data_IF_098198431176
#
_entry.id   IF_098198431176
#
_cell.length_a   1.000
_cell.length_b   1.000
_cell.length_c   1.000
_cell.angle_alpha   90.00
_cell.angle_beta   90.00
_cell.angle_gamma   90.00
#
_symmetry.space_group_name_H-M   'P 1'
#
loop_
_entity.id
_entity.type
_entity.pdbx_description
1 polymer ?
#
# COMPACT_ATOMS: atom_id res chain seq x y z
N UNK A 1 9.42 10.32 32.36
CA UNK A 1 9.78 10.17 33.97
C UNK A 1 8.22 9.12 34.31
N UNK A 2 8.37 8.14 33.89
CA UNK A 2 7.10 7.03 34.41
C UNK A 2 7.20 6.72 35.12
N UNK A 3 6.26 6.96 36.34
CA UNK A 3 5.97 6.83 37.52
C UNK A 3 5.97 5.29 37.31
N UNK A 4 6.58 4.02 38.03
CA UNK A 4 6.87 2.86 38.42
C UNK A 4 6.05 2.53 39.50
N UNK A 5 4.77 2.11 39.49
CA UNK A 5 4.11 2.08 40.87
C UNK A 5 4.50 0.41 41.46
N UNK A 6 5.51 0.88 42.59
CA UNK A 6 5.52 -0.64 42.96
C UNK A 6 4.18 -0.53 43.76
N UNK A 7 4.34 -2.20 44.57
CA UNK A 7 3.15 -2.58 45.03
C UNK A 7 3.52 -2.83 46.84
N UNK A 8 3.24 -3.21 47.57
CA UNK A 8 3.03 -2.95 49.33
C UNK A 8 4.62 -4.06 49.57
N UNK A 9 4.68 -4.81 48.59
CA UNK A 9 5.92 -5.88 48.50
C UNK A 9 6.94 -5.49 48.04
N UNK A 10 7.54 -4.15 47.47
CA UNK A 10 8.63 -3.96 46.34
C UNK A 10 8.92 -4.57 44.91
N UNK A 11 7.42 -5.26 44.68
CA UNK A 11 7.52 -5.51 43.62
C UNK A 11 6.75 -4.62 42.36
N UNK A 12 7.55 -4.27 41.14
CA UNK A 12 7.10 -3.50 40.04
C UNK A 12 6.03 -4.07 39.48
N UNK A 13 4.63 -3.74 39.71
CA UNK A 13 3.64 -4.02 38.57
C UNK A 13 3.67 -3.43 37.29
N UNK A 14 3.29 -4.16 36.23
CA UNK A 14 3.19 -4.12 35.14
C UNK A 14 2.33 -3.33 35.07
N UNK A 15 2.57 -2.16 34.46
CA UNK A 15 1.37 -1.16 34.01
C UNK A 15 0.61 -1.65 32.83
N UNK A 16 -0.32 -2.30 32.84
CA UNK A 16 -1.47 -3.30 32.19
C UNK A 16 -1.52 -1.90 30.93
N UNK A 17 -1.64 -1.14 31.24
CA UNK A 17 -2.60 -0.23 30.28
C UNK A 17 -1.61 0.32 29.57
N UNK A 18 -0.67 0.78 29.60
CA UNK A 18 0.30 1.46 28.26
C UNK A 18 0.53 0.69 27.42
N UNK A 19 0.96 -0.96 27.84
CA UNK A 19 0.94 -2.42 27.36
C UNK A 19 -0.03 -2.47 25.81
N UNK A 20 -1.01 -2.64 26.14
CA UNK A 20 -2.26 -3.02 25.26
C UNK A 20 -2.19 -1.95 24.31
N UNK A 21 -2.07 -0.62 24.67
CA UNK A 21 -1.78 0.53 23.53
C UNK A 21 -1.10 -0.18 22.34
N UNK A 22 0.30 0.24 23.07
CA UNK A 22 1.27 -0.43 22.19
C UNK A 22 1.61 -1.05 21.46
N UNK A 23 0.56 -2.19 21.76
CA UNK A 23 0.63 -3.69 21.31
C UNK A 23 -0.24 -3.69 19.90
N UNK A 24 -1.65 -2.38 20.66
CA UNK A 24 -2.57 -2.70 19.22
C UNK A 24 -2.65 -1.56 18.13
N UNK A 25 -1.74 -0.28 18.33
CA UNK A 25 -1.50 1.24 17.74
C UNK A 25 -0.83 0.49 16.14
N UNK A 26 0.13 -0.48 16.32
CA UNK A 26 0.79 -0.77 15.05
C UNK A 26 0.05 -1.39 14.03
N UNK A 27 -1.13 -2.21 14.91
CA UNK A 27 -2.41 -3.00 14.09
C UNK A 27 -3.20 -2.64 13.19
N UNK A 28 -3.63 -1.38 14.22
CA UNK A 28 -4.84 -0.32 14.24
C UNK A 28 -4.04 0.20 12.63
N UNK A 29 -2.79 0.79 13.02
CA UNK A 29 -2.29 1.64 11.84
C UNK A 29 -1.86 0.75 10.18
N UNK A 30 -1.55 -0.28 9.99
CA UNK A 30 -1.34 -1.61 9.41
C UNK A 30 -2.85 -1.45 8.94
N UNK A 31 -4.19 -1.86 9.57
CA UNK A 31 -5.62 -1.38 8.78
C UNK A 31 -5.97 -0.38 7.99
N UNK A 32 -5.76 0.65 9.13
CA UNK A 32 -6.14 1.84 8.70
C UNK A 32 -5.60 2.10 7.26
N UNK A 33 -4.10 1.82 7.13
CA UNK A 33 -3.45 1.69 6.26
C UNK A 33 -3.96 0.75 4.77
N UNK A 34 -4.43 0.07 4.82
CA UNK A 34 -4.98 -0.61 4.01
C UNK A 34 -6.59 0.38 3.36
N UNK A 35 -7.24 1.04 4.09
CA UNK A 35 -8.58 2.07 3.95
C UNK A 35 -7.85 2.90 2.75
N UNK A 36 -6.61 3.69 3.11
CA UNK A 36 -6.30 4.95 2.45
C UNK A 36 -5.43 4.66 1.34
N UNK A 37 -4.76 3.49 1.35
CA UNK A 37 -4.21 3.15 0.03
C UNK A 37 -4.91 2.25 -0.44
N UNK A 38 -6.50 1.76 -0.32
CA UNK A 38 -7.24 1.47 -1.48
C UNK A 38 -8.02 2.48 -2.21
N UNK A 39 -8.32 3.59 -1.30
CA UNK A 39 -8.63 4.85 -1.46
C UNK A 39 -7.97 5.37 -2.36
N UNK A 40 -6.80 5.53 -2.09
CA UNK A 40 -5.78 6.47 -2.96
C UNK A 40 -5.32 5.37 -4.46
N UNK A 41 -5.55 4.39 -4.53
CA UNK A 41 -5.44 3.59 -5.77
C UNK A 41 -6.73 3.88 -6.40
N UNK A 42 -7.72 3.66 -5.59
CA UNK A 42 -8.95 4.07 -6.62
C UNK A 42 -8.70 5.19 -7.13
N UNK A 43 -8.66 6.19 -6.38
CA UNK A 43 -8.18 7.83 -6.97
C UNK A 43 -7.48 7.62 -8.36
N UNK A 44 -6.41 7.26 -7.83
CA UNK A 44 -5.05 7.55 -8.98
C UNK A 44 -5.13 6.63 -10.33
N UNK A 45 -5.79 5.25 -9.81
CA UNK A 45 -6.36 4.37 -11.11
C UNK A 45 -7.40 5.00 -12.01
N UNK A 46 -8.42 6.01 -11.18
CA UNK A 46 -9.19 6.90 -12.29
C UNK A 46 -8.59 7.70 -12.93
N UNK A 47 -8.31 8.91 -12.47
CA UNK A 47 -6.86 9.62 -12.68
C UNK A 47 -6.70 10.04 -14.08
N UNK A 48 -5.96 8.40 -14.01
CA UNK A 48 -4.67 7.71 -14.75
C UNK A 48 -5.52 7.39 -15.88
N UNK A 49 -6.32 7.09 -15.73
CA UNK A 49 -7.66 6.76 -17.45
C UNK A 49 -7.19 7.56 -18.46
N UNK A 50 -7.57 8.61 -18.25
CA UNK A 50 -7.56 10.02 -19.31
C UNK A 50 -6.33 10.72 -18.81
N UNK A 51 -5.18 11.21 -18.15
CA UNK A 51 -4.44 11.58 -17.29
C UNK A 51 -2.63 10.54 -17.92
N UNK A 52 -1.71 11.22 -17.95
CA UNK A 52 -0.69 10.44 -18.23
C UNK A 52 -0.24 10.27 -16.56
N UNK A 53 0.04 8.66 -16.62
CA UNK A 53 -0.03 7.87 -15.37
C UNK A 53 1.62 8.79 -14.39
N UNK A 54 2.64 8.96 -15.25
CA UNK A 54 3.83 9.50 -14.41
C UNK A 54 3.35 11.16 -14.32
N UNK A 55 2.80 11.25 -15.01
CA UNK A 55 2.61 13.51 -15.02
C UNK A 55 1.83 13.19 -13.18
N UNK A 56 0.65 12.38 -13.59
CA UNK A 56 -1.20 12.55 -12.37
C UNK A 56 0.33 11.84 -10.83
N UNK A 57 1.14 10.88 -10.75
CA UNK A 57 1.36 10.56 -9.97
C UNK A 57 2.94 11.90 -9.73
N UNK A 58 3.24 12.22 -10.27
CA UNK A 58 4.46 13.32 -10.03
C UNK A 58 3.94 14.53 -9.25
N UNK A 59 2.51 15.01 -9.63
CA UNK A 59 1.90 15.56 -9.07
C UNK A 59 1.21 15.22 -7.76
N UNK A 60 0.67 14.01 -7.33
CA UNK A 60 0.34 13.77 -6.48
C UNK A 60 1.22 13.86 -5.23
N UNK A 61 2.45 13.20 -5.47
CA UNK A 61 4.04 13.46 -4.46
C UNK A 61 4.33 14.39 -4.53
N UNK A 62 4.38 15.47 -5.16
CA UNK A 62 4.38 17.42 -4.60
C UNK A 62 3.60 17.28 -3.43
N UNK A 63 2.19 17.28 -3.95
CA UNK A 63 1.18 17.29 -2.94
C UNK A 63 1.49 16.26 -1.59
N UNK A 64 1.22 15.45 -1.75
CA UNK A 64 2.14 14.51 -0.76
C UNK A 64 3.18 15.23 -0.02
N UNK A 65 4.47 15.25 -0.53
CA UNK A 65 5.23 16.23 0.17
C UNK A 65 5.14 17.43 1.01
N UNK A 66 3.81 18.39 0.72
CA UNK A 66 3.69 19.59 0.98
C UNK A 66 2.86 19.21 2.93
N UNK A 67 1.91 18.16 2.38
CA UNK A 67 1.02 17.89 3.63
C UNK A 67 1.54 16.87 4.34
N UNK A 68 2.65 16.10 4.42
CA UNK A 68 3.61 15.16 5.45
C UNK A 68 4.73 15.98 5.85
N UNK A 69 5.18 17.07 4.73
CA UNK A 69 5.80 17.78 5.47
C UNK A 69 5.87 18.91 6.76
N UNK A 70 4.33 19.10 6.44
CA UNK A 70 4.00 20.22 7.39
C UNK A 70 3.74 19.38 8.45
N UNK A 71 3.16 18.09 8.43
CA UNK A 71 2.85 17.26 9.40
C UNK A 71 3.73 16.78 10.79
N UNK A 72 4.85 16.84 9.82
CA UNK A 72 6.40 16.33 10.62
C UNK A 72 6.80 17.52 10.78
N UNK A 73 6.73 18.39 10.27
CA UNK A 73 7.23 19.83 11.17
C UNK A 73 6.53 19.86 12.18
N UNK A 74 5.08 20.13 12.22
CA UNK A 74 4.28 20.31 12.98
C UNK A 74 4.11 19.44 14.72
N UNK A 75 4.95 18.16 14.52
CA UNK A 75 5.01 17.44 15.45
C UNK A 75 6.33 17.84 15.84
N UNK A 76 7.01 18.13 15.86
CA UNK A 76 8.70 18.78 16.58
C UNK A 76 9.36 17.77 16.71
N UNK A 77 9.40 16.49 15.69
CA UNK A 77 10.06 15.65 16.00
C UNK A 77 11.86 15.70 15.15
N UNK A 78 12.33 15.18 15.66
CA UNK A 78 13.91 15.13 15.11
C UNK A 78 14.21 14.56 13.96
N UNK A 79 14.58 15.20 12.94
CA UNK A 79 14.74 15.07 11.64
C UNK A 79 15.52 13.50 11.68
N UNK A 80 15.40 12.86 10.58
CA UNK A 80 16.28 11.32 10.44
C UNK A 80 17.57 11.44 10.00
N UNK A 81 18.26 10.20 10.52
CA UNK A 81 20.07 10.40 10.33
C UNK A 81 19.77 10.22 9.07
N UNK A 82 21.34 10.67 8.49
CA UNK A 82 21.64 10.76 6.89
C UNK A 82 21.34 9.45 6.39
N UNK A 83 21.81 8.16 7.27
CA UNK A 83 21.32 6.91 6.50
C UNK A 83 19.87 6.63 6.39
N UNK A 84 18.91 7.18 7.30
CA UNK A 84 17.80 6.95 7.10
C UNK A 84 16.73 7.79 6.12
N UNK A 85 17.26 8.52 5.61
CA UNK A 85 17.26 9.88 4.61
C UNK A 85 17.92 9.10 3.20
N UNK A 86 18.63 8.32 3.26
CA UNK A 86 19.27 7.93 2.04
C UNK A 86 18.04 6.16 1.54
N UNK A 87 18.03 5.73 2.66
CA UNK A 87 16.86 4.62 2.97
C UNK A 87 15.43 4.95 2.40
N UNK A 88 14.80 6.21 3.17
CA UNK A 88 13.84 6.79 2.39
C UNK A 88 13.82 7.13 0.94
N UNK A 89 14.81 7.92 0.58
CA UNK A 89 14.82 8.67 -0.56
C UNK A 89 14.63 7.25 -1.67
N UNK A 90 15.44 6.13 -1.46
CA UNK A 90 15.40 4.96 -2.37
C UNK A 90 14.32 4.11 -2.17
N UNK A 91 13.80 4.22 -1.13
CA UNK A 91 12.26 3.46 -0.93
C UNK A 91 11.27 4.20 -1.86
N UNK A 92 11.44 5.83 -1.85
CA UNK A 92 10.81 6.14 -2.23
C UNK A 92 10.68 6.57 -3.90
N UNK A 93 12.15 6.42 -4.34
CA UNK A 93 12.46 6.40 -5.76
C UNK A 93 12.02 5.21 -6.65
N UNK A 94 12.09 3.98 -5.72
CA UNK A 94 11.68 2.64 -6.40
C UNK A 94 9.90 2.47 -5.81
N UNK A 95 9.61 3.02 -4.90
CA UNK A 95 7.69 2.68 -4.99
C UNK A 95 7.25 4.28 -5.79
N UNK A 96 7.79 5.15 -5.54
CA UNK A 96 6.86 6.25 -7.14
C UNK A 96 6.89 5.77 -8.62
N UNK A 97 8.05 5.21 -8.84
CA UNK A 97 8.26 4.73 -10.56
C UNK A 97 7.26 3.28 -10.09
N UNK A 98 7.45 2.36 -9.31
CA UNK A 98 6.95 1.54 -9.13
C UNK A 98 4.71 1.79 -9.56
N UNK A 99 4.63 2.73 -8.51
CA UNK A 99 3.19 2.91 -8.61
C UNK A 99 2.47 3.67 -9.45
N UNK A 100 3.34 4.61 -10.72
CA UNK A 100 3.33 5.34 -11.68
C UNK A 100 3.18 3.85 -12.61
N UNK A 101 3.97 2.95 -12.62
CA UNK A 101 3.70 1.42 -13.64
C UNK A 101 2.35 1.00 -13.35
N UNK A 102 1.98 0.86 -11.71
CA UNK A 102 0.63 0.28 -11.00
C UNK A 102 -0.49 1.10 -11.78
N UNK A 103 -0.98 2.55 -11.42
CA UNK A 103 -1.29 3.31 -12.23
C UNK A 103 -1.78 2.88 -13.59
N UNK A 104 -0.87 2.78 -14.55
CA UNK A 104 -0.58 2.20 -15.92
C UNK A 104 -1.36 1.25 -16.07
N UNK A 105 -1.19 0.34 -15.34
CA UNK A 105 -1.40 -0.87 -15.25
C UNK A 105 -2.93 -1.02 -14.87
N UNK A 106 -3.63 -0.56 -13.62
CA UNK A 106 -4.91 -0.03 -13.49
C UNK A 106 -5.72 0.51 -14.19
N UNK A 107 -5.30 1.35 -15.10
CA UNK A 107 -5.78 2.58 -16.17
C UNK A 107 -6.16 1.49 -17.83
N UNK A 108 -5.43 0.21 -18.12
CA UNK A 108 -5.71 -0.49 -19.33
C UNK A 108 -6.44 -1.46 -19.28
N UNK A 109 -7.70 -1.22 -17.81
CA UNK A 109 -8.79 -2.00 -18.19
C UNK A 109 -9.24 -2.87 -17.01
N UNK A 110 -7.98 -3.86 -16.48
CA UNK A 110 -7.89 -5.16 -16.13
C UNK A 110 -7.99 -4.66 -14.11
N UNK A 111 -8.36 -3.63 -13.71
CA UNK A 111 -8.17 -3.45 -12.20
C UNK A 111 -8.51 -4.83 -11.35
N UNK A 112 -9.52 -5.60 -11.86
CA UNK A 112 -9.47 -6.73 -11.09
C UNK A 112 -8.43 -7.78 -11.18
N UNK A 113 -7.05 -7.68 -11.90
CA UNK A 113 -6.10 -8.65 -12.15
C UNK A 113 -4.93 -8.07 -11.42
N UNK A 114 -5.16 -6.79 -12.37
CA UNK A 114 -3.62 -5.95 -11.71
C UNK A 114 -3.25 -5.59 -10.57
N UNK A 115 -4.06 -5.27 -9.81
CA UNK A 115 -3.64 -4.80 -8.45
C UNK A 115 -3.78 -5.75 -7.43
N UNK A 116 -4.30 -6.96 -7.39
CA UNK A 116 -3.83 -8.37 -6.62
C UNK A 116 -2.14 -9.03 -6.87
N UNK A 117 -2.17 -9.03 -8.61
CA UNK A 117 -0.70 -9.52 -8.66
C UNK A 117 -0.09 -8.59 -8.15
N UNK A 118 0.51 -7.05 -7.91
CA UNK A 118 0.64 -6.26 -7.29
C UNK A 118 1.26 -6.38 -6.45
N UNK A 119 -0.22 -6.52 -5.59
CA UNK A 119 -0.18 -6.75 -3.68
C UNK A 119 0.58 -8.21 -3.16
N UNK A 120 0.12 -8.83 -3.95
CA UNK A 120 0.83 -10.46 -3.75
C UNK A 120 2.29 -10.30 -3.90
N UNK A 121 2.91 -10.01 -4.99
CA UNK A 121 4.47 -10.13 -5.29
C UNK A 121 5.02 -8.88 -4.18
N UNK A 122 4.10 -7.66 -3.75
CA UNK A 122 4.66 -6.43 -2.97
C UNK A 122 4.94 -7.77 -1.34
N UNK A 123 3.86 -7.81 -0.95
CA UNK A 123 4.03 -8.68 0.02
C UNK A 123 5.13 -10.16 0.05
N UNK A 124 4.56 -10.69 -0.73
CA UNK A 124 5.14 -11.74 -0.42
C UNK A 124 6.69 -12.04 -0.48
N UNK A 125 7.66 -10.73 -1.45
CA UNK A 125 8.93 -10.83 -1.36
C UNK A 125 9.02 -10.16 0.02
N UNK A 126 8.96 -9.60 0.63
CA UNK A 126 9.50 -8.50 1.83
C UNK A 126 8.48 -9.60 3.14
N UNK A 127 7.61 -10.55 3.07
CA UNK A 127 7.69 -11.82 3.87
C UNK A 127 8.23 -12.57 4.14
N UNK A 128 8.62 -12.88 2.91
CA UNK A 128 9.66 -14.46 2.48
C UNK A 128 11.15 -14.18 3.35
N UNK A 129 11.24 -12.97 3.06
CA UNK A 129 12.68 -12.15 3.54
C UNK A 129 13.07 -11.34 5.23
N UNK A 130 11.35 -11.51 5.87
CA UNK A 130 11.95 -11.20 7.47
C UNK A 130 11.43 -12.72 7.63
N UNK A 131 10.78 -13.18 7.26
CA UNK A 131 10.54 -14.97 7.99
C UNK A 131 12.21 -15.73 8.29
N UNK A 132 12.99 -15.22 6.81
CA UNK A 132 14.38 -15.80 6.57
C UNK A 132 15.57 -15.21 7.33
N UNK A 133 15.26 -13.95 8.01
CA UNK A 133 15.83 -13.42 8.91
C UNK A 133 15.96 -13.49 10.32
N UNK A 134 14.09 -13.53 10.78
CA UNK A 134 13.79 -13.63 12.19
C UNK A 134 12.86 -14.77 12.68
N UNK A 135 12.85 -15.72 11.45
CA UNK A 135 11.91 -16.70 11.88
C UNK A 135 10.67 -17.15 11.35
N UNK A 136 10.38 -17.89 11.53
CA UNK A 136 8.55 -18.49 11.05
C UNK A 136 7.71 -17.47 12.34
N UNK A 137 6.85 -16.89 12.00
CA UNK A 137 5.84 -16.59 13.01
C UNK A 137 5.27 -17.43 13.18
N UNK A 138 4.01 -17.49 14.13
CA UNK A 138 3.32 -18.05 15.00
C UNK A 138 2.24 -18.95 13.75
N UNK A 139 2.01 -19.96 14.19
CA UNK A 139 0.92 -20.92 13.35
C UNK A 139 -0.10 -20.50 12.98
N UNK A 140 -1.08 -19.45 14.31
CA UNK A 140 -1.75 -18.24 14.17
C UNK A 140 -1.45 -17.26 13.04
N UNK A 141 -0.37 -16.61 12.64
CA UNK A 141 0.08 -15.58 11.66
C UNK A 141 0.18 -16.83 10.26
N UNK A 142 0.45 -17.33 10.45
CA UNK A 142 1.01 -18.33 8.87
C UNK A 142 -0.41 -18.97 8.51
N UNK A 143 -1.52 -18.92 9.86
CA UNK A 143 -2.81 -19.08 8.91
C UNK A 143 -3.57 -17.93 8.35
N UNK A 144 -3.39 -17.27 9.16
CA UNK A 144 -3.71 -15.81 8.50
C UNK A 144 -3.01 -15.21 7.18
N UNK A 145 -1.95 -15.57 7.30
CA UNK A 145 -1.24 -15.07 5.89
C UNK A 145 -1.72 -15.90 4.46
N UNK A 146 -1.95 -17.05 5.02
CA UNK A 146 -2.78 -18.56 3.73
C UNK A 146 -3.69 -17.49 3.55
N UNK A 147 -4.72 -17.00 4.53
CA UNK A 147 -5.90 -16.48 4.33
C UNK A 147 -6.12 -14.91 3.49
N UNK A 148 -5.42 -14.55 3.92
CA UNK A 148 -5.01 -13.40 3.27
C UNK A 148 -4.64 -13.39 1.98
N UNK A 149 -3.61 -14.77 1.70
CA UNK A 149 -3.58 -15.03 0.12
C UNK A 149 -4.97 -15.58 -0.73
N UNK A 150 -5.36 -16.18 -0.05
CA UNK A 150 -6.89 -16.58 -0.32
C UNK A 150 -7.80 -15.26 -1.21
N UNK A 151 -8.21 -14.46 0.23
CA UNK A 151 -9.02 -13.17 -0.10
C UNK A 151 -8.50 -12.06 -1.00
N UNK A 152 -7.21 -12.33 -1.12
CA UNK A 152 -7.12 -11.32 -2.15
C UNK A 152 -7.12 -12.28 -3.79
N UNK A 153 -6.68 -13.51 -3.89
CA UNK A 153 -7.18 -14.36 -5.16
C UNK A 153 -8.70 -14.36 -5.37
N UNK A 154 -9.83 -14.64 -4.16
CA UNK A 154 -11.29 -14.20 -4.41
C UNK A 154 -11.63 -13.14 -4.75
N UNK A 155 -11.24 -11.70 -4.38
CA UNK A 155 -11.36 -10.36 -4.87
C UNK A 155 -11.34 -10.26 -6.33
N UNK A 156 -10.71 -10.84 -6.67
CA UNK A 156 -9.73 -10.70 -7.37
C UNK A 156 -9.78 -11.70 -8.95
N UNK A 157 -10.83 -12.61 -8.44
CA UNK A 157 -11.42 -13.53 -9.61
C UNK A 157 -12.39 -12.65 -10.96
N UNK A 158 -11.86 -13.10 -12.07
CA UNK A 158 -12.23 -12.43 -13.00
C UNK A 158 -13.89 -12.99 -12.95
N UNK A 159 -15.16 -11.81 -13.27
CA UNK A 159 -16.07 -12.35 -13.18
C UNK A 159 -16.43 -12.56 -14.96
N UNK A 160 -17.14 -14.19 -15.22
CA UNK A 160 -17.37 -14.27 -16.31
C UNK A 160 -18.48 -13.12 -16.76
N UNK A 161 -18.26 -12.34 -17.56
CA UNK A 161 -19.26 -11.26 -18.32
C UNK A 161 -20.45 -12.32 -18.56
N UNK A 162 -22.34 -11.52 -18.25
CA UNK A 162 -23.15 -12.26 -18.34
C UNK A 162 -23.28 -11.96 -19.59
N UNK A 163 -23.16 -13.20 -20.57
CA UNK A 163 -23.70 -13.32 -22.08
C UNK A 163 -23.06 -12.19 -23.38
N UNK A 164 -22.12 -12.07 -23.18
CA UNK A 164 -21.61 -11.23 -24.19
C UNK A 164 -20.93 -12.30 -25.32
N UNK A 165 -21.88 -12.70 -26.09
CA UNK A 165 -21.62 -13.58 -27.54
C UNK A 165 -20.37 -13.23 -27.74
N UNK A 166 -19.16 -14.00 -28.02
CA UNK A 166 -17.98 -13.01 -28.90
C UNK A 166 -18.61 -12.31 -29.66
N UNK A 167 -18.16 -11.12 -30.52
CA UNK A 167 -18.36 -10.78 -31.75
C UNK A 167 -17.48 -11.61 -32.73
N UNK A 168 -18.44 -11.59 -33.11
CA UNK A 168 -17.57 -12.26 -34.56
C UNK A 168 -16.56 -11.72 -35.61
N UNK A 169 -15.49 -12.42 -34.67
CA UNK A 169 -14.11 -11.75 -35.54
C UNK A 169 -13.00 -11.86 -34.28
N UNK A 170 -13.44 -11.71 -32.72
CA UNK A 170 -12.79 -11.48 -32.13
C UNK A 170 -11.28 -12.63 -31.70
N UNK A 171 -10.64 -13.18 -32.42
CA UNK A 171 -9.62 -14.31 -32.40
C UNK A 171 -9.28 -14.44 -30.83
N UNK A 172 -9.79 -15.44 -30.21
CA UNK A 172 -9.10 -15.80 -28.84
C UNK A 172 -8.14 -16.75 -29.02
N UNK A 173 -7.27 -15.00 -29.41
CA UNK A 173 -5.50 -15.31 -29.04
C UNK A 173 -5.05 -15.35 -27.80
N UNK A 174 -4.10 -16.76 -27.18
CA UNK A 174 -3.64 -16.71 -25.85
C UNK A 174 -2.65 -15.64 -25.55
N UNK A 175 -3.16 -14.32 -26.27
CA UNK A 175 -2.16 -13.23 -25.85
C UNK A 175 -2.38 -13.16 -24.16
N UNK A 176 -1.25 -12.95 -23.29
CA UNK A 176 -1.53 -12.86 -22.09
C UNK A 176 -2.09 -11.35 -21.93
N UNK A 177 -2.80 -11.00 -21.00
CA UNK A 177 -3.73 -10.36 -20.55
C UNK A 177 -2.45 -9.10 -20.24
N UNK A 178 -3.31 -8.07 -20.91
CA UNK A 178 -1.94 -6.61 -20.97
C UNK A 178 -2.39 -6.22 -19.60
N UNK A 179 -1.32 -5.62 -18.74
CA UNK A 179 -1.20 -5.19 -17.70
C UNK A 179 -0.30 -5.88 -16.76
N UNK A 180 -0.49 -7.09 -17.25
CA UNK A 180 -0.16 -8.69 -16.43
C UNK A 180 1.55 -7.94 -15.56
N UNK A 181 2.00 -8.07 -16.93
CA UNK A 181 3.90 -7.71 -16.69
C UNK A 181 4.03 -6.48 -15.83
N UNK A 182 3.27 -5.29 -15.87
CA UNK A 182 3.44 -4.13 -15.37
C UNK A 182 3.00 -4.49 -13.78
N UNK A 183 1.58 -4.92 -13.64
CA UNK A 183 1.73 -5.12 -12.01
C UNK A 183 2.32 -6.08 -11.53
N UNK A 184 3.41 -7.28 -12.23
CA UNK A 184 4.29 -7.97 -11.62
C UNK A 184 5.68 -7.06 -11.26
N UNK A 185 5.90 -6.01 -12.40
CA UNK A 185 7.37 -5.16 -12.41
C UNK A 185 6.71 -4.05 -11.31
N UNK A 186 5.53 -3.69 -10.72
CA UNK A 186 5.12 -2.85 -10.11
C UNK A 186 5.10 -3.44 -8.40
N UNK A 187 4.75 -4.33 -8.49
CA UNK A 187 4.24 -5.71 -7.48
C UNK A 187 6.22 -5.50 -6.83
N UNK A 188 7.08 -6.24 -7.73
CA UNK A 188 8.29 -6.17 -7.02
C UNK A 188 9.18 -5.30 -6.88
N UNK A 189 8.70 -3.24 -7.15
CA UNK A 189 9.27 -2.23 -7.03
C UNK A 189 8.27 -2.09 -5.34
N UNK A 190 7.08 -2.04 -5.54
CA UNK A 190 6.78 -2.17 -4.23
C UNK A 190 7.18 -2.95 -3.00
N UNK A 191 7.56 -4.02 -3.08
CA UNK A 191 8.89 -5.01 -2.30
C UNK A 191 9.98 -4.30 -2.26
N UNK A 192 10.40 -3.54 -3.04
CA UNK A 192 11.57 -2.83 -2.86
C UNK A 192 11.40 -2.03 -2.14
N UNK A 193 10.27 -0.88 -1.95
CA UNK A 193 10.05 0.25 -1.32
C UNK A 193 9.67 -0.21 0.36
N UNK A 194 8.89 -1.42 0.70
CA UNK A 194 9.23 -2.40 2.05
C UNK A 194 10.47 -2.08 2.89
N UNK A 195 11.17 -2.98 2.09
CA UNK A 195 12.66 -3.58 2.20
C UNK A 195 13.65 -2.60 2.35
N UNK A 196 13.39 -1.54 1.46
CA UNK A 196 14.49 -0.05 2.07
C UNK A 196 13.67 0.43 3.17
N UNK A 197 11.96 1.06 2.98
CA UNK A 197 11.66 1.69 4.39
C UNK A 197 11.89 1.01 5.82
N UNK A 198 12.38 -0.20 5.73
CA UNK A 198 12.05 -0.63 6.76
C UNK A 198 13.79 -0.67 7.76
N UNK A 199 14.82 -0.55 6.73
CA UNK A 199 16.15 0.17 7.10
C UNK A 199 16.35 1.73 8.06
N UNK A 200 15.00 2.26 7.62
CA UNK A 200 14.75 3.65 8.12
C UNK A 200 14.46 3.91 9.02
N UNK A 201 14.87 4.61 9.98
CA UNK A 201 14.37 4.53 11.46
C UNK A 201 14.47 6.30 12.08
N UNK A 202 13.47 6.47 12.98
CA UNK A 202 13.29 7.97 13.40
C UNK A 202 11.60 8.10 13.25
N UNK A 203 11.43 9.37 13.10
CA UNK A 203 9.57 10.33 12.76
C UNK A 203 9.84 9.57 11.87
N UNK A 204 8.00 8.79 11.71
CA UNK A 204 7.72 7.47 10.63
C UNK A 204 7.37 9.41 9.32
N UNK A 205 6.72 10.70 9.94
CA UNK A 205 6.22 11.78 9.05
C UNK A 205 7.62 11.77 8.04
N UNK A 206 8.80 12.07 8.98
CA UNK A 206 9.60 13.04 8.29
C UNK A 206 10.27 11.51 6.78
N UNK A 207 10.27 10.35 7.90
CA UNK A 207 10.45 9.42 6.60
C UNK A 207 9.72 9.48 5.47
N UNK A 208 8.39 9.21 5.97
CA UNK A 208 7.37 9.61 4.87
C UNK A 208 7.34 10.66 3.86
N UNK A 209 7.64 12.03 4.25
CA UNK A 209 8.20 12.78 3.52
C UNK A 209 9.31 12.87 3.11
N UNK A 210 10.53 12.72 3.58
CA UNK A 210 11.73 12.23 2.59
C UNK A 210 11.35 11.29 1.16
N UNK A 211 10.74 10.18 1.54
CA UNK A 211 10.56 9.60 0.30
C UNK A 211 9.79 9.85 -0.70
N UNK A 212 8.82 10.94 -0.17
CA UNK A 212 8.40 11.49 -1.99
C UNK A 212 9.49 12.12 -2.37
N UNK A 213 10.58 13.13 -1.91
CA UNK A 213 11.40 13.53 -2.73
C UNK A 213 11.95 12.29 -3.66
N UNK A 214 12.08 11.38 -3.41
CA UNK A 214 12.88 10.43 -4.64
C UNK A 214 11.82 9.60 -5.30
N UNK A 215 10.43 9.90 -4.99
CA UNK A 215 9.28 9.53 -5.14
C UNK A 215 9.26 10.46 -7.01
N UNK A 216 8.92 11.99 -5.75
CA UNK A 216 8.93 12.88 -7.47
C UNK A 216 9.70 13.27 -8.39
N UNK A 217 11.52 12.57 -7.64
CA UNK A 217 12.33 12.86 -8.46
C UNK A 217 12.50 11.81 -9.37
N UNK A 218 12.28 10.61 -8.98
CA UNK A 218 11.91 9.46 -10.30
C UNK A 218 10.90 9.51 -11.16
N UNK A 219 9.67 10.02 -10.84
CA UNK A 219 8.86 10.33 -11.60
C UNK A 219 8.58 11.17 -12.55
N UNK A 220 9.29 12.54 -11.93
CA UNK A 220 9.82 13.74 -12.86
C UNK A 220 10.89 12.93 -13.95
N UNK A 221 11.73 12.42 -13.60
CA UNK A 221 12.79 11.89 -14.28
C UNK A 221 11.93 11.26 -15.64
N UNK A 222 11.06 10.29 -15.28
CA UNK A 222 10.18 9.62 -16.12
C UNK A 222 9.42 10.20 -17.29
N UNK A 223 8.95 11.35 -16.41
CA UNK A 223 7.59 12.66 -17.48
C UNK A 223 8.91 13.16 -18.43
N UNK A 224 10.08 13.54 -17.96
CA UNK A 224 10.76 14.23 -18.62
C UNK A 224 11.61 13.17 -19.61
N UNK A 225 12.47 12.13 -19.75
CA UNK A 225 12.42 10.95 -20.45
C UNK A 225 11.29 10.74 -21.52
N UNK A 226 10.02 10.57 -21.10
CA UNK A 226 8.95 9.85 -21.89
C UNK A 226 9.02 11.30 -22.95
N UNK A 227 8.62 12.47 -22.37
CA UNK A 227 8.10 13.45 -22.83
C UNK A 227 6.90 13.53 -22.83
N UNK A 228 6.28 13.25 -21.80
CA UNK A 228 4.69 13.55 -21.45
C UNK A 228 4.32 15.20 -20.75
N UNK A 229 3.25 15.11 -21.69
CA UNK A 229 2.24 16.29 -21.71
C UNK A 229 2.25 16.76 -20.18
N UNK A 230 2.38 17.64 -19.99
CA UNK A 230 2.04 18.20 -18.85
C UNK A 230 0.69 18.63 -18.35
N UNK A 231 -0.30 17.94 -18.84
CA UNK A 231 -1.79 18.65 -18.73
C UNK A 231 -2.23 17.73 -17.76
N UNK A 232 -2.75 18.39 -17.01
CA UNK A 232 -3.53 18.30 -16.03
C UNK A 232 -5.00 19.06 -16.03
N UNK A 233 -5.79 18.55 -16.21
CA UNK A 233 -7.45 19.47 -15.73
C UNK A 233 -7.45 19.43 -14.36
N UNK A 234 -8.62 20.45 -13.99
CA UNK A 234 -8.99 20.36 -12.38
C UNK A 234 -9.51 19.27 -12.09
N UNK A 235 -10.25 18.84 -12.62
CA UNK A 235 -11.07 17.16 -12.18
C UNK A 235 -9.54 15.89 -12.03
N UNK A 236 -8.71 15.81 -12.95
CA UNK A 236 -7.54 15.27 -12.70
C UNK A 236 -6.62 15.52 -11.41
N UNK A 237 -6.75 17.03 -11.65
CA UNK A 237 -5.49 17.03 -10.78
C UNK A 237 -6.36 17.01 -8.96
N UNK A 238 -7.38 16.97 -8.91
CA UNK A 238 -7.97 17.00 -7.58
C UNK A 238 -8.09 15.05 -7.05
N UNK A 239 -7.99 14.77 -8.04
CA UNK A 239 -8.18 13.13 -8.20
C UNK A 239 -6.71 12.74 -7.75
N UNK A 240 -5.41 13.35 -8.25
CA UNK A 240 -3.86 13.54 -7.87
C UNK A 240 -3.61 14.11 -6.55
N UNK A 241 -4.48 14.75 -6.49
CA UNK A 241 -3.97 15.94 -5.01
C UNK A 241 -4.61 14.38 -3.55
N UNK A 242 -6.16 13.85 -3.81
CA UNK A 242 -7.02 13.19 -3.35
C UNK A 242 -6.12 11.78 -3.30
N UNK A 243 -5.38 11.38 -4.09
CA UNK A 243 -4.61 9.92 -4.24
C UNK A 243 -3.06 10.51 -3.68
N UNK A 244 -2.45 11.50 -3.57
CA UNK A 244 -1.69 11.59 -2.92
C UNK A 244 -1.06 11.40 -1.78
N UNK A 245 -2.65 12.49 -1.09
CA UNK A 245 -2.61 12.59 0.32
C UNK A 245 -2.99 11.86 1.06
N UNK A 246 -4.02 10.60 0.68
CA UNK A 246 -4.44 9.27 1.34
C UNK A 246 -2.84 8.58 1.02
N UNK A 247 -2.27 8.38 -0.42
CA UNK A 247 -1.23 7.69 -0.04
C UNK A 247 0.23 8.07 0.62
N UNK A 248 0.45 9.45 1.57
CA UNK A 248 1.32 9.78 1.92
C UNK A 248 1.02 9.58 3.48
N UNK A 249 -0.49 9.52 3.80
CA UNK A 249 -1.23 8.83 5.33
C UNK A 249 -0.58 7.35 4.79
N UNK A 250 -1.46 6.76 4.26
CA UNK A 250 -1.13 5.17 4.46
C UNK A 250 0.30 4.75 4.26
N UNK A 251 0.99 5.68 3.68
CA UNK A 251 2.48 5.29 4.24
C UNK A 251 3.33 5.66 5.49
N UNK A 252 2.75 6.75 5.97
CA UNK A 252 3.67 7.21 7.19
C UNK A 252 2.97 6.18 8.41
N UNK A 253 1.77 5.66 8.45
CA UNK A 253 0.89 4.57 9.02
C UNK A 253 1.71 3.57 8.82
N UNK A 254 1.84 2.65 7.64
CA UNK A 254 2.93 2.15 7.14
C UNK A 254 4.11 1.89 8.19
N UNK A 255 4.48 2.87 7.72
CA UNK A 255 6.24 3.11 8.54
C UNK A 255 6.36 3.08 9.89
N UNK A 256 5.25 3.93 10.59
CA UNK A 256 4.97 3.32 12.10
C UNK A 256 4.53 2.12 12.47
N UNK A 257 3.88 1.26 11.92
CA UNK A 257 3.54 0.16 11.74
C UNK A 257 4.80 -1.30 11.81
N UNK A 258 5.57 -0.51 11.11
CA UNK A 258 6.54 -1.69 10.43
C UNK A 258 7.58 -1.43 11.41
N UNK A 259 8.21 -0.18 12.08
CA UNK A 259 8.87 0.22 13.05
C UNK A 259 8.50 -0.30 14.48
N UNK A 260 7.31 -0.70 14.99
CA UNK A 260 6.97 -0.94 15.87
C UNK A 260 6.42 -2.80 16.49
N UNK A 261 6.28 -3.61 14.95
CA UNK A 261 5.78 -4.96 14.73
C UNK A 261 6.72 -5.58 13.59
N UNK A 262 6.71 -6.58 13.59
CA UNK A 262 7.38 -7.65 12.44
C UNK A 262 6.87 -6.96 11.26
N UNK A 263 8.04 -6.75 10.06
CA UNK A 263 7.68 -6.31 8.84
C UNK A 263 6.84 -7.69 7.93
N UNK A 264 6.53 -8.55 8.28
CA UNK A 264 6.06 -9.59 7.34
C UNK A 264 4.35 -9.24 7.99
N UNK A 265 3.89 -8.86 9.02
CA UNK A 265 2.56 -9.12 9.79
C UNK A 265 2.22 -7.35 9.40
N UNK A 266 3.35 -6.37 9.12
CA UNK A 266 2.68 -4.96 8.82
C UNK A 266 2.36 -5.04 6.92
N UNK A 267 2.97 -5.64 6.31
CA UNK A 267 3.24 -5.78 4.98
C UNK A 267 1.61 -6.62 4.47
N UNK A 268 1.65 -7.97 5.10
CA UNK A 268 0.60 -8.51 4.43
C UNK A 268 -1.14 -7.85 5.09
N UNK A 269 -0.74 -7.41 6.42
CA UNK A 269 -2.09 -6.70 6.77
C UNK A 269 -2.40 -5.39 5.61
N UNK A 270 -1.32 -4.86 5.31
CA UNK A 270 -1.72 -3.81 4.34
C UNK A 270 -1.74 -4.16 2.91
N UNK A 271 -1.42 -5.00 2.51
CA UNK A 271 -1.69 -5.70 1.06
C UNK A 271 -2.91 -6.24 0.67
N UNK A 272 -3.89 -6.28 1.87
CA UNK A 272 -5.39 -6.30 1.58
C UNK A 272 -6.21 -4.75 1.10
N UNK A 273 -5.42 -3.72 1.10
CA UNK A 273 -5.90 -2.52 0.29
C UNK A 273 -6.81 -3.00 -0.97
N UNK A 274 -6.45 -4.02 -2.04
CA UNK A 274 -6.91 -4.29 -3.25
C UNK A 274 -8.72 -4.27 -2.99
N UNK A 275 -8.90 -4.68 -1.48
CA UNK A 275 -10.66 -5.20 -0.91
C UNK A 275 -11.33 -3.41 -0.90
N UNK A 276 -10.40 -2.85 -0.83
CA UNK A 276 -11.02 -1.28 -0.72
C UNK A 276 -11.13 -0.54 -1.96
N UNK A 277 -10.19 -0.98 -2.50
CA UNK A 277 -10.57 -0.28 -3.94
C UNK A 277 -11.06 -0.80 -4.66
N UNK A 278 -11.62 -2.08 -4.79
CA UNK A 278 -13.08 -3.14 -5.46
C UNK A 278 -14.16 -2.82 -4.64
N UNK A 279 -14.28 -2.48 -3.19
CA UNK A 279 -15.34 -1.74 -2.43
C UNK A 279 -15.61 -0.39 -3.27
N UNK A 280 -14.44 0.83 -3.57
CA UNK A 280 -15.17 1.77 -4.35
C UNK A 280 -15.40 1.79 -5.81
N UNK A 281 -14.98 0.83 -6.37
CA UNK A 281 -15.19 0.42 -7.45
C UNK A 281 -16.99 -0.05 -7.89
N UNK A 282 -17.15 -0.69 -6.69
CA UNK A 282 -18.57 -1.26 -6.66
C UNK A 282 -19.36 0.31 -6.29
N UNK A 283 -18.53 0.86 -5.20
CA UNK A 283 -19.94 2.51 -5.00
C UNK A 283 -19.94 2.89 -6.37
N UNK A 284 -18.72 3.32 -6.73
CA UNK A 284 -18.71 4.98 -7.39
C UNK A 284 -18.63 4.10 -8.88
N UNK A 285 -18.47 3.24 -9.60
CA UNK A 285 -18.35 3.13 -10.80
C UNK A 285 -19.80 1.94 -10.79
N UNK A 286 -20.64 1.11 -9.71
CA UNK A 286 -21.56 0.50 -9.72
C UNK A 286 -21.37 -0.83 -10.55
N UNK A 287 -20.34 -1.14 -10.81
CA UNK A 287 -19.62 -2.39 -10.98
C UNK A 287 -20.47 -3.84 -10.15
N UNK A 288 -20.80 -4.78 -10.71
CA UNK A 288 -21.12 -5.77 -10.36
C UNK A 288 -20.38 -6.20 -9.01
N UNK A 289 -21.05 -6.84 -7.87
CA UNK A 289 -20.08 -7.39 -7.12
C UNK A 289 -20.42 -8.95 -6.83
N UNK A 290 -19.82 -9.76 -7.13
CA UNK A 290 -20.11 -11.41 -7.30
C UNK A 290 -20.08 -11.87 -5.79
N UNK A 291 -20.59 -13.06 -5.88
CA UNK A 291 -20.25 -13.86 -4.48
C UNK A 291 -18.96 -13.81 -4.19
N UNK A 292 -17.74 -14.23 -4.81
CA UNK A 292 -16.57 -14.49 -4.51
C UNK A 292 -15.88 -13.20 -4.26
N UNK A 293 -16.49 -12.02 -4.52
CA UNK A 293 -15.64 -11.22 -3.99
C UNK A 293 -15.93 -10.30 -2.60
N UNK A 294 -17.08 -10.69 -2.74
CA UNK A 294 -17.72 -11.13 -1.09
C UNK A 294 -16.87 -11.62 0.19
N UNK A 295 -16.87 -13.17 -0.37
CA UNK A 295 -16.23 -14.04 0.63
C UNK A 295 -14.91 -13.45 0.53
N UNK A 296 -14.57 -13.20 -0.34
CA UNK A 296 -13.08 -12.51 -0.60
C UNK A 296 -12.59 -11.50 0.41
N UNK A 297 -13.84 -10.50 0.30
CA UNK A 297 -13.90 -9.50 1.36
C UNK A 297 -13.88 -10.17 3.02
N UNK A 298 -14.51 -11.07 2.97
CA UNK A 298 -15.08 -11.50 4.91
C UNK A 298 -13.75 -11.74 4.77
N UNK A 299 -13.11 -12.98 4.14
CA UNK A 299 -11.84 -13.57 4.46
C UNK A 299 -10.42 -13.06 4.56
N UNK A 300 -10.68 -11.76 4.14
CA UNK A 300 -9.43 -10.48 4.48
C UNK A 300 -10.01 -9.93 5.69
N UNK A 301 -10.98 -9.58 6.32
CA UNK A 301 -11.07 -9.41 7.07
C UNK A 301 -10.97 -10.36 8.13
N UNK A 302 -11.29 -11.60 8.40
CA UNK A 302 -10.64 -12.87 9.20
C UNK A 302 -9.34 -12.82 9.31
N UNK A 303 -8.56 -12.78 7.55
CA UNK A 303 -7.09 -12.63 8.21
C UNK A 303 -6.33 -12.00 9.38
N UNK A 304 -7.39 -10.47 8.96
CA UNK A 304 -6.72 -9.28 10.17
C UNK A 304 -6.32 -9.92 11.74
N UNK A 305 -7.36 -10.42 12.43
CA UNK A 305 -7.09 -10.65 13.83
C UNK A 305 -6.33 -12.24 14.03
N UNK A 306 -6.10 -12.95 12.78
CA UNK A 306 -5.29 -14.49 12.94
C UNK A 306 -3.89 -14.06 12.73
N UNK A 307 -3.50 -12.31 11.80
CA UNK A 307 -1.86 -11.94 11.95
C UNK A 307 -2.00 -11.61 13.00
N UNK A 308 -2.99 -11.27 13.65
CA UNK A 308 -2.35 -10.21 14.84
C UNK A 308 -2.74 -11.07 16.04
N UNK A 309 -3.22 -12.45 16.52
CA UNK A 309 -2.71 -13.53 17.57
C UNK A 309 -1.51 -14.13 17.50
N UNK A 310 -0.91 -13.49 16.74
CA UNK A 310 0.52 -14.57 16.62
C UNK A 310 1.97 -13.12 17.38
#
# INVERSE_FOLDING_TARGET
>A
LDAESIDSEGRVLPSCGVSLANQFAPLACSVIAVFVWGTSDFAGGIGSRRANPFVLTAFSHLCAFGLMFAIAYAQHTAFPSRASVLWAMTAGAIGGFSLSIFYRALASGQMGLTAPIAALLGAAIPTLADIAREGAPSRWTMTGFALAIVAIWLITRPEAAPDREPAAGEEIGAGRPKGVGMAALAGVGFAGFYLCVHQASGSAAWIAAVSRIGSFTTTAIAVAVTRAPLKLDRPRAMLGMLAGSFDIIGSALFIFANQHARLDQAVVITSLYPAVTVLWARIVLKEHFSRWKFIGLLASLAAVPLIAAG
#
